data_IF_130609143243
#
_entry.id   IF_130609143243
#
_cell.length_a   1.000
_cell.length_b   1.000
_cell.length_c   1.000
_cell.angle_alpha   90.00
_cell.angle_beta   90.00
_cell.angle_gamma   90.00
#
_symmetry.space_group_name_H-M   'P 1'
#
loop_
_entity.id
_entity.type
_entity.pdbx_description
1 polymer ?
#
# COMPACT_ATOMS: atom_id res chain seq x y z
N UNK A 1 -10.49 18.53 -9.11
CA UNK A 1 -10.33 18.20 -7.56
C UNK A 1 -8.79 18.70 -7.62
N UNK A 2 -8.52 19.42 -6.57
CA UNK A 2 -7.51 20.38 -6.05
C UNK A 2 -6.35 19.48 -5.68
N UNK A 3 -5.02 19.63 -6.56
CA UNK A 3 -4.30 18.51 -5.86
C UNK A 3 -3.83 18.34 -4.70
N UNK A 4 -3.66 19.46 -4.05
CA UNK A 4 -3.54 20.04 -2.23
C UNK A 4 -4.70 18.82 -1.87
N UNK A 5 -5.92 18.75 -1.95
CA UNK A 5 -7.09 17.55 -1.24
C UNK A 5 -6.46 16.24 -1.40
N UNK A 6 -5.76 15.68 -2.33
CA UNK A 6 -5.52 14.55 -2.91
C UNK A 6 -3.80 14.00 -1.83
N UNK A 7 -3.12 15.00 -1.84
CA UNK A 7 -1.54 15.24 -1.36
C UNK A 7 -2.24 15.32 0.58
N UNK A 8 -3.04 16.12 1.29
CA UNK A 8 -3.48 16.11 2.25
C UNK A 8 -4.10 15.04 2.50
N UNK A 9 -5.17 14.08 1.66
CA UNK A 9 -4.92 12.68 2.19
C UNK A 9 -4.87 11.70 2.17
N UNK A 10 -3.42 11.57 0.83
CA UNK A 10 -2.32 10.65 1.27
C UNK A 10 -1.73 10.87 2.46
N UNK A 11 -1.48 11.97 3.69
CA UNK A 11 -0.41 12.62 4.14
C UNK A 11 -1.38 11.91 5.74
N UNK A 12 -2.95 12.60 5.46
CA UNK A 12 -3.26 11.98 6.91
C UNK A 12 -3.47 10.13 6.82
N UNK A 13 -3.49 9.22 5.68
CA UNK A 13 -3.62 8.29 4.90
C UNK A 13 -2.17 7.64 6.19
N UNK A 14 -1.30 7.94 5.77
CA UNK A 14 -0.02 7.81 6.04
C UNK A 14 0.27 8.08 7.95
N UNK A 15 0.41 8.85 8.59
CA UNK A 15 0.06 9.33 9.57
C UNK A 15 -0.78 8.21 10.44
N UNK A 16 -2.04 7.97 9.81
CA UNK A 16 -2.94 7.16 10.47
C UNK A 16 -2.07 5.71 11.08
N UNK A 17 -1.43 5.17 9.39
CA UNK A 17 -1.19 4.22 9.20
C UNK A 17 -0.09 4.10 10.19
N UNK A 18 0.95 5.04 10.49
CA UNK A 18 1.96 5.25 11.44
C UNK A 18 1.53 5.40 12.95
N UNK A 19 0.79 5.73 13.26
CA UNK A 19 0.23 5.80 14.31
C UNK A 19 -0.39 4.60 15.31
N UNK A 20 -1.09 4.00 14.35
CA UNK A 20 -1.99 2.47 14.36
C UNK A 20 -0.79 1.55 14.62
N UNK A 21 0.16 1.13 13.70
CA UNK A 21 1.51 0.28 13.83
C UNK A 21 2.41 0.89 15.09
N UNK A 22 2.20 1.82 15.48
CA UNK A 22 3.01 2.53 16.66
C UNK A 22 2.35 1.68 17.64
N UNK A 23 1.17 2.07 17.99
CA UNK A 23 0.18 1.37 18.99
C UNK A 23 0.19 -0.13 18.95
N UNK A 24 0.12 -0.89 17.94
CA UNK A 24 0.61 -2.01 17.90
C UNK A 24 1.62 -2.84 18.39
N UNK A 25 2.64 -2.07 17.91
CA UNK A 25 4.06 -2.48 18.36
C UNK A 25 4.31 -2.23 19.67
N UNK A 26 3.42 -1.26 20.24
CA UNK A 26 3.91 -1.31 21.76
C UNK A 26 2.97 -2.04 22.31
N UNK A 27 1.83 -2.50 22.05
CA UNK A 27 0.53 -3.66 22.74
C UNK A 27 1.91 -4.92 22.23
N UNK A 28 2.09 -4.84 21.57
CA UNK A 28 2.93 -6.27 21.17
C UNK A 28 3.89 -6.04 22.07
N UNK A 29 4.93 -5.21 22.22
CA UNK A 29 6.26 -4.92 23.07
C UNK A 29 5.63 -5.57 24.95
N UNK A 30 4.37 -4.92 25.06
CA UNK A 30 3.67 -5.22 26.49
C UNK A 30 3.25 -6.09 26.82
N UNK A 31 2.56 -7.17 26.02
CA UNK A 31 2.05 -8.26 25.59
C UNK A 31 3.00 -9.67 26.02
N UNK A 32 3.54 -9.57 24.63
CA UNK A 32 4.96 -10.75 24.61
C UNK A 32 6.09 -10.77 25.63
N UNK A 33 6.42 -9.71 26.32
CA UNK A 33 7.76 -9.50 27.17
C UNK A 33 8.58 -9.50 25.76
N UNK A 34 10.07 -8.98 26.49
CA UNK A 34 11.43 -8.65 25.93
C UNK A 34 11.71 -9.86 24.21
N UNK A 35 11.73 -11.04 25.13
CA UNK A 35 12.39 -12.23 24.88
C UNK A 35 11.56 -12.37 23.06
N UNK A 36 10.16 -12.63 23.48
CA UNK A 36 9.16 -12.79 22.43
C UNK A 36 9.32 -11.73 21.62
N UNK A 37 9.16 -10.43 21.89
CA UNK A 37 8.87 -9.44 20.99
C UNK A 37 10.46 -9.06 20.17
N UNK A 38 11.41 -9.64 20.78
CA UNK A 38 13.19 -9.33 19.36
C UNK A 38 12.62 -10.71 18.70
N UNK A 39 12.11 -11.65 18.56
CA UNK A 39 12.16 -12.86 17.60
C UNK A 39 10.67 -12.68 16.87
N UNK A 40 9.68 -12.12 17.64
CA UNK A 40 8.24 -11.55 16.57
C UNK A 40 8.92 -10.48 15.61
N UNK A 41 9.83 -9.62 16.17
CA UNK A 41 10.58 -7.77 15.05
C UNK A 41 11.05 -8.70 14.26
N UNK A 42 12.28 -9.39 14.49
CA UNK A 42 12.92 -10.31 13.25
C UNK A 42 11.93 -10.86 12.07
N UNK A 43 10.82 -11.79 12.77
CA UNK A 43 10.28 -12.16 11.69
C UNK A 43 9.53 -10.88 10.81
N UNK A 44 9.10 -10.14 11.62
CA UNK A 44 8.04 -9.44 11.14
C UNK A 44 9.04 -7.84 9.89
N UNK A 45 10.38 -7.99 10.15
CA UNK A 45 11.12 -7.53 9.38
C UNK A 45 11.92 -8.27 8.28
N UNK A 46 11.94 -9.74 8.26
CA UNK A 46 12.32 -10.70 6.91
C UNK A 46 10.73 -10.79 6.01
N UNK A 47 9.82 -10.51 6.82
CA UNK A 47 8.23 -10.61 6.05
C UNK A 47 8.12 -8.93 5.32
N UNK A 48 8.51 -8.11 5.91
CA UNK A 48 8.15 -6.80 5.14
C UNK A 48 9.70 -6.77 4.51
N UNK A 49 10.72 -7.34 4.38
CA UNK A 49 11.51 -7.63 3.24
C UNK A 49 11.25 -8.28 2.08
N UNK A 50 10.20 -9.26 2.24
CA UNK A 50 9.96 -10.54 1.38
C UNK A 50 8.44 -9.59 0.43
N UNK A 51 7.77 -8.65 1.58
CA UNK A 51 6.53 -8.09 0.62
C UNK A 51 7.37 -6.98 0.08
N UNK A 52 8.06 -6.33 0.17
CA UNK A 52 8.73 -5.23 -1.11
C UNK A 52 9.83 -5.68 -2.36
N UNK A 53 9.77 -6.99 -1.85
CA UNK A 53 10.53 -7.82 -2.96
C UNK A 53 9.53 -8.14 -4.13
N UNK A 54 8.35 -8.81 -3.29
CA UNK A 54 7.34 -9.47 -3.88
C UNK A 54 6.23 -8.30 -4.68
N UNK A 55 6.33 -7.05 -4.10
CA UNK A 55 5.63 -5.87 -4.97
C UNK A 55 6.44 -5.13 -6.09
N UNK A 56 7.31 -5.66 -6.50
CA UNK A 56 8.18 -5.45 -7.31
C UNK A 56 8.36 -4.58 -7.97
N UNK A 57 7.75 -2.90 -7.86
CA UNK A 57 7.48 -2.08 -8.54
C UNK A 57 6.61 -2.81 -9.74
N UNK A 58 5.62 -3.64 -9.36
CA UNK A 58 4.44 -4.17 -10.27
C UNK A 58 3.52 -2.96 -10.09
N UNK A 59 2.76 -2.27 -8.94
CA UNK A 59 1.89 -1.49 -8.57
C UNK A 59 1.98 -0.01 -9.50
N UNK A 60 3.17 0.59 -9.76
CA UNK A 60 3.67 1.62 -10.52
C UNK A 60 3.61 0.90 -12.08
N UNK A 61 4.10 -0.20 -12.77
CA UNK A 61 4.10 -0.61 -13.97
C UNK A 61 2.34 -0.33 -14.21
N UNK A 62 1.34 -1.09 -13.36
CA UNK A 62 0.12 -1.12 -13.84
C UNK A 62 -0.54 -0.09 -13.49
N UNK A 63 -0.03 1.32 -13.03
CA UNK A 63 -0.74 2.72 -12.87
C UNK A 63 -0.40 3.49 -14.45
N UNK A 64 1.33 3.20 -14.45
CA UNK A 64 1.34 3.39 -16.15
C UNK A 64 0.61 2.88 -17.01
N UNK A 65 0.23 1.54 -16.96
CA UNK A 65 -0.43 1.29 -18.40
C UNK A 65 -2.20 1.51 -17.93
N UNK A 66 -2.26 1.69 -16.90
CA UNK A 66 -3.97 2.35 -16.57
C UNK A 66 -3.83 3.98 -17.28
N UNK A 67 -3.22 4.58 -17.20
CA UNK A 67 -2.66 5.74 -17.36
C UNK A 67 -2.59 6.29 -18.79
N UNK A 68 -1.63 4.93 -19.52
CA UNK A 68 -1.26 5.15 -20.92
C UNK A 68 -2.68 5.27 -21.92
N UNK A 69 -2.31 6.05 -22.94
CA UNK A 69 -3.49 6.75 -24.03
C UNK A 69 -4.19 5.70 -24.85
N UNK A 70 -3.22 4.75 -25.31
CA UNK A 70 -3.46 3.43 -25.66
C UNK A 70 -4.43 2.47 -24.97
N UNK A 71 -4.34 1.94 -23.36
CA UNK A 71 -5.19 1.83 -22.63
C UNK A 71 -6.61 2.53 -22.65
N UNK A 72 -6.58 3.64 -22.69
CA UNK A 72 -7.61 4.58 -22.33
C UNK A 72 -8.69 4.33 -23.52
N UNK A 73 -7.77 4.46 -25.15
CA UNK A 73 -8.70 4.50 -26.36
C UNK A 73 -9.38 2.86 -26.21
N UNK A 74 -8.43 2.04 -26.14
CA UNK A 74 -9.03 0.41 -26.03
C UNK A 74 -10.09 0.06 -24.96
N UNK A 75 -10.27 0.69 -23.66
CA UNK A 75 -10.83 0.85 -22.83
C UNK A 75 -12.26 1.78 -23.66
N UNK A 76 -12.16 3.06 -24.09
CA UNK A 76 -13.59 3.68 -24.49
C UNK A 76 -14.25 2.79 -25.92
N UNK A 77 -13.29 2.26 -26.27
CA UNK A 77 -13.90 1.12 -27.74
C UNK A 77 -14.48 -0.47 -27.03
N UNK A 78 -14.01 -0.65 -25.96
CA UNK A 78 -14.38 -1.40 -25.41
C UNK A 78 -15.62 -1.35 -24.51
N UNK A 79 -16.04 -0.33 -23.62
CA UNK A 79 -17.25 0.12 -23.34
C UNK A 79 -18.34 0.13 -24.08
N UNK A 80 -18.53 0.42 -25.13
CA UNK A 80 -19.69 0.76 -25.99
C UNK A 80 -20.31 -1.28 -26.12
N UNK A 81 -19.13 -1.84 -26.51
CA UNK A 81 -19.91 -3.30 -26.44
C UNK A 81 -20.22 -4.25 -25.32
N UNK A 82 -20.28 -4.23 -24.14
CA UNK A 82 -20.80 -4.61 -23.32
C UNK A 82 -21.90 -4.13 -22.60
N UNK A 83 -22.41 -3.04 -23.13
CA UNK A 83 -24.05 -2.03 -22.99
C UNK A 83 -25.07 -2.76 -24.02
N UNK A 84 -25.42 -4.12 -24.03
CA UNK A 84 -26.06 -4.38 -25.09
C UNK A 84 -26.82 -5.53 -24.19
#
# INVERSE_FOLDING_TARGET
MTLAKSFTTQWLASVYGATVSILLTFLFARLLGPEVFGSYNYLLTLAALYAILQDGGFRTLIFRELTSPTFQEIKKSLVPISIG
#
